data_IF_899585121038
#
_entry.id   IF_899585121038
#
_cell.length_a   1.000
_cell.length_b   1.000
_cell.length_c   1.000
_cell.angle_alpha   90.00
_cell.angle_beta   90.00
_cell.angle_gamma   90.00
#
_symmetry.space_group_name_H-M   'P 1'
#
loop_
_entity.id
_entity.type
_entity.pdbx_description
1 polymer ?
#
# COMPACT_ATOMS: atom_id res chain seq x y z
N UNK A 1 -5.35 7.34 10.88
CA UNK A 1 -4.94 9.17 11.27
C UNK A 1 -6.03 9.50 10.43
N UNK A 2 -6.37 9.72 9.22
CA UNK A 2 -7.22 10.58 8.49
C UNK A 2 -8.41 10.79 9.39
N UNK A 3 -9.31 10.02 9.79
CA UNK A 3 -10.81 9.62 10.27
C UNK A 3 -10.25 10.79 11.99
N UNK A 4 -9.16 10.61 12.42
CA UNK A 4 -8.55 11.14 13.90
C UNK A 4 -8.37 12.36 13.42
N UNK A 5 -7.83 12.87 12.32
CA UNK A 5 -7.33 14.31 12.35
C UNK A 5 -8.42 14.85 11.48
N UNK A 6 -9.52 14.47 11.52
CA UNK A 6 -10.83 14.66 10.55
C UNK A 6 -11.51 15.26 11.73
N UNK A 7 -11.72 14.44 12.97
CA UNK A 7 -12.69 14.26 14.11
C UNK A 7 -11.94 16.23 14.98
N UNK A 8 -10.60 16.19 15.29
CA UNK A 8 -9.75 17.12 15.62
C UNK A 8 -10.00 18.18 15.25
N UNK A 9 -10.32 18.34 13.79
CA UNK A 9 -10.36 19.49 12.31
C UNK A 9 -11.50 19.99 12.88
N UNK A 10 -12.66 19.07 13.01
CA UNK A 10 -13.96 19.95 13.24
C UNK A 10 -14.26 20.38 14.38
N UNK A 11 -13.70 19.94 15.59
CA UNK A 11 -14.36 20.53 17.12
C UNK A 11 -14.25 21.86 17.49
N UNK A 12 -13.27 22.95 16.36
CA UNK A 12 -13.08 24.52 16.57
C UNK A 12 -14.60 24.22 15.89
N UNK A 13 -14.95 23.82 14.89
CA UNK A 13 -16.28 24.41 14.44
C UNK A 13 -17.85 24.32 15.10
N UNK A 14 -17.55 22.72 15.68
CA UNK A 14 -18.66 22.31 16.65
C UNK A 14 -19.19 23.01 17.30
N UNK A 15 -17.37 23.77 18.37
CA UNK A 15 -17.90 24.17 19.18
C UNK A 15 -17.48 26.07 19.54
N UNK A 16 -17.37 26.24 17.81
CA UNK A 16 -17.42 27.87 17.73
C UNK A 16 -16.13 28.42 18.57
N UNK A 17 -15.40 27.70 19.15
CA UNK A 17 -14.29 28.18 19.37
C UNK A 17 -13.00 28.57 18.48
N UNK A 18 -12.42 30.16 18.43
CA UNK A 18 -11.68 30.55 17.64
C UNK A 18 -10.51 29.64 17.08
N UNK A 19 -10.34 29.07 15.84
CA UNK A 19 -8.73 28.87 15.34
C UNK A 19 -7.57 29.50 15.82
N UNK A 20 -7.02 28.97 16.05
CA UNK A 20 -5.86 29.76 16.17
C UNK A 20 -4.18 29.36 15.14
N UNK A 21 -4.77 28.49 13.89
CA UNK A 21 -4.34 27.90 13.17
C UNK A 21 -3.23 26.67 13.60
N UNK A 22 -2.29 26.01 13.06
CA UNK A 22 -1.98 24.94 13.45
C UNK A 22 -2.52 23.69 13.11
N UNK A 23 -1.42 22.69 13.50
CA UNK A 23 -1.64 21.53 13.44
C UNK A 23 -3.67 20.59 14.28
N UNK A 24 -4.26 19.53 13.79
CA UNK A 24 -5.23 19.57 13.71
C UNK A 24 -5.03 19.40 15.99
N UNK A 25 -4.43 18.63 15.94
CA UNK A 25 -4.42 18.34 17.55
C UNK A 25 -4.17 19.43 18.26
N UNK A 26 -3.26 20.22 17.84
CA UNK A 26 -3.27 21.18 19.22
C UNK A 26 -4.43 22.19 18.57
N UNK A 27 -5.44 22.44 17.92
CA UNK A 27 -6.61 23.35 17.80
C UNK A 27 -7.83 21.84 18.90
N UNK A 28 -7.83 20.86 18.80
CA UNK A 28 -8.60 20.09 19.25
C UNK A 28 -8.28 20.31 20.92
N UNK A 29 -6.84 19.89 21.28
CA UNK A 29 -6.53 20.31 22.70
C UNK A 29 -6.69 21.82 23.21
N UNK A 30 -6.36 22.50 22.41
CA UNK A 30 -6.90 24.11 22.65
C UNK A 30 -8.75 23.93 22.90
N UNK A 31 -9.23 23.86 22.46
CA UNK A 31 -10.90 23.70 22.49
C UNK A 31 -11.19 22.78 24.20
N UNK A 32 -10.22 21.73 24.37
CA UNK A 32 -10.48 20.72 25.08
C UNK A 32 -10.01 21.46 26.33
N UNK A 33 -9.23 22.12 26.65
CA UNK A 33 -8.47 22.98 27.52
C UNK A 33 -9.50 24.31 27.82
N UNK A 34 -10.05 24.88 26.91
CA UNK A 34 -10.83 26.22 26.76
C UNK A 34 -12.55 26.16 27.06
N UNK A 35 -13.16 25.12 27.73
CA UNK A 35 -14.64 25.16 27.90
C UNK A 35 -15.03 26.34 28.20
N UNK A 36 -14.55 27.38 28.57
CA UNK A 36 -15.05 28.57 28.65
C UNK A 36 -15.35 29.51 27.64
N UNK A 37 -14.64 29.34 26.44
CA UNK A 37 -14.90 30.02 25.08
C UNK A 37 -16.12 29.51 23.85
N UNK A 38 -16.56 28.28 24.79
CA UNK A 38 -17.65 27.81 23.88
C UNK A 38 -18.65 29.07 23.40
N UNK A 39 -19.21 28.67 22.10
CA UNK A 39 -20.32 29.26 21.72
C UNK A 39 -21.51 28.41 21.91
N UNK A 40 -22.29 28.68 23.34
CA UNK A 40 -23.22 27.71 22.97
C UNK A 40 -24.42 27.62 22.24
N UNK A 41 -24.96 28.91 21.33
CA UNK A 41 -25.90 28.57 20.40
C UNK A 41 -25.38 27.68 18.78
N UNK A 42 -23.95 27.53 18.69
CA UNK A 42 -23.08 26.99 18.03
C UNK A 42 -22.58 25.50 18.43
N UNK A 43 -23.16 25.38 19.14
CA UNK A 43 -22.37 23.89 20.27
C UNK A 43 -23.84 23.33 19.96
N UNK A 44 -25.36 23.70 20.36
CA UNK A 44 -26.98 23.01 20.36
C UNK A 44 -26.61 23.29 19.24
N UNK A 45 -26.75 24.02 17.79
CA UNK A 45 -27.17 23.95 16.67
C UNK A 45 -26.11 22.30 15.78
N UNK A 46 -24.49 22.48 16.36
CA UNK A 46 -23.80 21.15 16.32
C UNK A 46 -24.35 19.94 16.44
N UNK A 47 -24.87 19.81 17.86
CA UNK A 47 -25.28 18.53 18.78
C UNK A 47 -26.57 18.48 18.15
N UNK A 48 -27.46 19.53 17.99
CA UNK A 48 -28.78 19.08 17.51
C UNK A 48 -28.52 18.54 16.13
N UNK A 49 -28.00 18.76 14.61
CA UNK A 49 -27.48 18.08 14.04
C UNK A 49 -26.89 16.45 14.29
N UNK A 50 -26.14 16.10 14.94
CA UNK A 50 -25.44 15.50 15.54
C UNK A 50 -26.68 14.01 16.01
N UNK A 51 -27.76 14.98 16.65
CA UNK A 51 -28.81 13.74 17.47
C UNK A 51 -29.68 13.51 16.19
N UNK A 52 -29.80 14.32 15.32
CA UNK A 52 -31.08 13.94 14.18
C UNK A 52 -30.20 13.38 13.38
N UNK A 53 -29.42 13.26 13.11
CA UNK A 53 -28.41 12.21 11.87
C UNK A 53 -28.50 11.05 12.26
N UNK A 54 -28.03 10.49 14.01
CA UNK A 54 -27.99 9.36 14.56
C UNK A 54 -29.43 8.77 14.47
N UNK A 55 -30.30 9.49 15.40
CA UNK A 55 -31.40 8.92 15.04
C UNK A 55 -32.54 8.56 13.79
N UNK A 56 -32.18 9.47 12.62
CA UNK A 56 -32.10 8.99 10.80
C UNK A 56 -31.58 7.87 10.73
N UNK A 57 -29.98 7.39 10.84
CA UNK A 57 -29.33 6.18 10.73
C UNK A 57 -30.37 5.48 10.49
N UNK A 58 -30.95 4.49 11.41
CA UNK A 58 -31.32 3.61 11.66
C UNK A 58 -32.92 3.21 11.17
N UNK A 59 -33.54 4.39 10.30
CA UNK A 59 -34.67 4.36 9.89
C UNK A 59 -34.68 4.17 8.63
N UNK A 60 -36.07 4.02 8.00
CA UNK A 60 -36.43 3.91 6.87
C UNK A 60 -35.97 5.22 5.65
N UNK A 61 -35.76 6.64 6.73
CA UNK A 61 -35.05 7.68 5.61
C UNK A 61 -33.98 7.42 5.97
N UNK A 62 -33.18 6.81 6.55
CA UNK A 62 -31.49 6.64 6.54
C UNK A 62 -30.89 7.54 5.43
N UNK A 63 -31.30 7.43 3.99
CA UNK A 63 -30.21 8.15 3.31
C UNK A 63 -30.83 9.20 2.87
N UNK A 64 -31.40 9.98 4.03
CA UNK A 64 -31.47 11.38 3.89
C UNK A 64 -31.22 12.14 4.95
N UNK A 65 -30.79 11.58 6.04
CA UNK A 65 -30.33 11.70 7.02
C UNK A 65 -29.50 12.77 7.25
N UNK A 66 -28.36 12.87 6.61
CA UNK A 66 -27.51 13.92 6.56
C UNK A 66 -27.71 14.97 5.97
N UNK A 67 -28.64 14.98 5.07
CA UNK A 67 -29.68 16.45 4.42
C UNK A 67 -30.45 16.58 4.86
N UNK A 68 -31.44 16.17 6.15
CA UNK A 68 -32.73 16.60 7.21
C UNK A 68 -31.43 17.29 7.97
N UNK A 69 -30.23 17.02 8.83
CA UNK A 69 -29.29 16.91 9.69
C UNK A 69 -28.94 18.39 9.14
N UNK A 70 -28.79 18.58 8.14
CA UNK A 70 -28.46 19.56 7.68
C UNK A 70 -29.30 21.23 7.22
N UNK A 71 -30.18 20.56 7.06
CA UNK A 71 -31.71 21.23 6.64
C UNK A 71 -32.68 21.99 7.73
N UNK A 72 -32.92 21.06 9.32
CA UNK A 72 -33.52 21.21 9.92
C UNK A 72 -32.85 22.17 10.83
N UNK A 73 -31.57 22.12 11.44
CA UNK A 73 -31.02 23.09 12.19
C UNK A 73 -31.02 24.35 11.53
N UNK A 74 -30.08 24.52 9.72
CA UNK A 74 -30.37 25.11 9.24
C UNK A 74 -31.34 26.44 9.40
N UNK A 75 -32.47 25.90 9.26
CA UNK A 75 -34.15 26.52 9.29
C UNK A 75 -34.53 26.76 10.44
N UNK A 76 -34.21 26.22 11.69
CA UNK A 76 -34.31 26.49 12.77
C UNK A 76 -33.74 27.78 13.21
N UNK A 77 -32.24 27.34 12.96
CA UNK A 77 -31.50 29.01 13.29
C UNK A 77 -32.17 30.42 12.18
N UNK A 78 -32.65 30.56 11.18
CA UNK A 78 -33.40 31.17 10.20
C UNK A 78 -34.60 31.76 10.91
N UNK A 79 -35.03 31.24 11.89
CA UNK A 79 -36.59 31.45 11.75
C UNK A 79 -36.09 32.15 13.65
N UNK A 80 -35.49 31.52 13.97
CA UNK A 80 -35.09 32.21 15.35
C UNK A 80 -33.98 33.45 15.60
N UNK A 81 -34.01 33.52 14.19
CA UNK A 81 -33.07 34.69 13.99
C UNK A 81 -31.38 35.13 14.78
N UNK A 82 -31.33 33.66 15.10
CA UNK A 82 -30.06 34.13 16.16
C UNK A 82 -28.68 34.15 15.36
N UNK A 83 -28.08 35.57 15.72
CA UNK A 83 -26.66 36.26 15.30
C UNK A 83 -25.74 35.25 15.79
N UNK A 84 -24.61 35.27 15.52
CA UNK A 84 -23.05 34.97 15.68
C UNK A 84 -22.84 33.17 15.57
N UNK A 85 -23.44 32.68 14.57
CA UNK A 85 -23.53 31.43 14.43
C UNK A 85 -22.51 31.15 13.05
N UNK A 86 -21.40 30.87 12.54
CA UNK A 86 -20.61 31.16 11.23
C UNK A 86 -21.17 29.97 9.86
N UNK A 87 -21.42 30.64 9.20
CA UNK A 87 -22.09 30.07 8.06
C UNK A 87 -21.11 29.93 6.66
N UNK A 88 -21.16 28.73 5.93
CA UNK A 88 -20.42 29.10 4.98
C UNK A 88 -20.33 30.28 4.31
N UNK A 89 -21.32 30.68 4.00
CA UNK A 89 -20.92 31.95 3.02
C UNK A 89 -20.01 32.81 3.66
N UNK A 90 -19.87 32.50 5.27
CA UNK A 90 -18.76 33.51 5.89
C UNK A 90 -17.56 33.54 5.96
N UNK A 91 -17.15 32.23 5.46
CA UNK A 91 -15.90 31.85 5.22
C UNK A 91 -15.64 31.73 4.28
N UNK A 92 -16.13 31.94 2.89
CA UNK A 92 -15.69 32.10 1.52
C UNK A 92 -16.85 31.97 0.88
N UNK A 93 -16.80 32.74 -0.43
CA UNK A 93 -17.53 32.84 -1.77
C UNK A 93 -17.73 31.41 -2.29
N UNK A 94 -19.33 30.83 -2.19
CA UNK A 94 -19.46 30.12 -2.89
C UNK A 94 -19.81 30.86 -4.50
N UNK A 95 -19.06 30.35 -5.45
CA UNK A 95 -19.66 30.76 -7.19
C UNK A 95 -20.78 30.72 -7.23
N UNK A 96 -21.46 31.41 -7.71
CA UNK A 96 -23.03 31.14 -8.55
C UNK A 96 -22.87 31.39 -9.50
N UNK A 97 -23.39 29.82 -10.36
CA UNK A 97 -23.73 29.58 -11.78
C UNK A 97 -22.87 28.62 -12.58
N UNK A 98 -22.18 28.00 -13.12
CA UNK A 98 -21.61 27.14 -14.19
C UNK A 98 -20.30 27.98 -14.09
N UNK A 99 -19.41 26.95 -14.15
CA UNK A 99 -17.83 26.99 -13.64
C UNK A 99 -17.36 27.14 -15.01
N UNK A 100 -16.91 28.06 -15.66
CA UNK A 100 -16.35 28.34 -16.92
C UNK A 100 -14.81 27.74 -16.77
N UNK A 101 -14.45 27.05 -17.74
CA UNK A 101 -13.41 26.13 -18.28
C UNK A 101 -11.82 27.92 -18.36
N UNK A 102 -11.20 27.45 -17.36
CA UNK A 102 -9.98 28.39 -17.24
C UNK A 102 -8.55 27.48 -17.61
N UNK A 103 -7.47 28.16 -18.26
CA UNK A 103 -6.40 27.32 -18.32
C UNK A 103 -4.94 27.83 -16.75
N UNK A 104 -4.79 26.53 -16.17
CA UNK A 104 -3.80 26.78 -15.44
C UNK A 104 -2.77 27.79 -15.47
N UNK A 105 -2.38 28.45 -15.01
CA UNK A 105 -1.28 29.99 -14.68
C UNK A 105 -0.19 29.56 -14.86
N UNK A 106 0.99 29.33 -16.02
CA UNK A 106 2.06 28.63 -16.16
C UNK A 106 3.33 29.71 -14.65
N UNK A 107 3.01 30.77 -14.34
CA UNK A 107 2.96 31.56 -12.92
C UNK A 107 3.00 30.98 -11.81
N UNK A 108 2.01 29.86 -11.58
CA UNK A 108 1.64 29.08 -10.43
C UNK A 108 2.40 27.70 -10.13
N UNK A 109 3.63 27.64 -11.35
CA UNK A 109 3.89 26.49 -11.44
C UNK A 109 5.24 26.68 -10.42
N UNK A 110 5.51 25.61 -8.86
CA UNK A 110 6.41 25.88 -7.98
C UNK A 110 6.76 24.40 -8.06
N UNK A 111 7.55 24.23 -7.15
CA UNK A 111 8.34 22.72 -6.88
C UNK A 111 7.48 22.37 -5.77
N UNK A 112 6.41 23.37 -4.96
CA UNK A 112 5.30 22.97 -3.78
C UNK A 112 4.46 22.53 -4.38
N UNK A 113 3.74 22.67 -5.79
CA UNK A 113 2.49 22.86 -6.44
C UNK A 113 3.17 21.08 -6.89
N UNK A 114 4.45 20.90 -7.96
CA UNK A 114 4.58 19.54 -8.03
C UNK A 114 4.24 18.41 -6.84
N UNK A 115 4.85 19.01 -6.01
CA UNK A 115 5.11 17.82 -4.45
C UNK A 115 3.88 17.77 -4.43
N UNK A 116 2.75 18.87 -4.07
CA UNK A 116 1.63 18.43 -3.30
C UNK A 116 1.20 18.00 -4.54
N UNK A 117 1.03 17.74 -5.67
CA UNK A 117 0.16 16.96 -6.71
C UNK A 117 0.73 15.27 -6.57
N UNK A 118 2.13 15.01 -6.94
CA UNK A 118 2.29 13.84 -6.23
C UNK A 118 1.52 13.50 -5.32
N UNK A 119 1.95 14.23 -3.94
CA UNK A 119 1.09 13.63 -2.59
C UNK A 119 -0.51 13.35 -2.82
N UNK A 120 -0.91 14.14 -3.51
CA UNK A 120 -2.77 14.02 -4.25
C UNK A 120 -3.00 13.19 -4.76
N UNK A 121 -1.88 12.62 -6.24
CA UNK A 121 -2.10 11.39 -6.86
C UNK A 121 -1.68 10.21 -5.76
N UNK A 122 -0.47 10.21 -5.30
CA UNK A 122 -0.60 8.91 -4.06
C UNK A 122 -2.00 8.68 -3.43
N UNK A 123 -2.64 9.54 -2.67
CA UNK A 123 -3.59 9.29 -2.32
C UNK A 123 -4.90 8.73 -3.05
N UNK A 124 -5.23 9.72 -4.37
CA UNK A 124 -5.96 9.27 -4.99
C UNK A 124 -6.07 8.12 -5.07
N UNK A 125 -4.66 7.36 -5.81
CA UNK A 125 -4.20 5.81 -6.21
C UNK A 125 -4.99 5.08 -5.21
N UNK A 126 -4.19 5.57 -4.01
CA UNK A 126 -4.71 4.37 -2.52
C UNK A 126 -6.50 4.63 -2.26
N UNK A 127 -6.97 5.33 -2.57
CA UNK A 127 -8.90 5.36 -2.08
C UNK A 127 -9.24 4.72 -3.81
N UNK A 128 -8.58 4.56 -5.13
CA UNK A 128 -9.27 4.55 -5.95
C UNK A 128 -9.24 3.23 -5.81
N UNK A 129 -7.80 2.00 -5.45
CA UNK A 129 -7.24 1.06 -5.33
C UNK A 129 -8.41 0.24 -4.68
N UNK A 130 -8.66 1.06 -3.42
CA UNK A 130 -10.02 0.57 -2.26
C UNK A 130 -10.71 0.27 -3.05
N UNK A 131 -11.76 0.98 -3.77
CA UNK A 131 -13.19 1.16 -4.25
C UNK A 131 -12.59 -0.36 -5.50
N UNK A 132 -12.01 -0.50 -6.03
CA UNK A 132 -11.63 -1.13 -7.05
C UNK A 132 -11.75 -2.46 -6.15
N UNK A 133 -11.21 -2.95 -4.93
CA UNK A 133 -11.28 -4.35 -4.35
C UNK A 133 -12.45 -4.24 -3.86
N UNK A 134 -13.20 -3.45 -3.26
CA UNK A 134 -14.35 -3.27 -2.60
C UNK A 134 -15.62 -3.54 -3.22
N UNK A 135 -15.85 -3.39 -4.37
CA UNK A 135 -16.86 -3.19 -5.60
C UNK A 135 -16.52 -3.79 -6.94
N UNK A 136 -16.70 -5.01 -6.98
CA UNK A 136 -16.52 -5.69 -8.10
C UNK A 136 -17.55 -5.37 -9.25
N UNK A 137 -17.18 -5.63 -10.44
CA UNK A 137 -18.01 -5.19 -11.63
C UNK A 137 -19.58 -5.77 -11.31
N UNK A 138 -20.69 -5.47 -12.14
CA UNK A 138 -22.09 -6.06 -11.69
C UNK A 138 -22.70 -7.61 -12.28
N UNK A 139 -21.00 -7.42 -13.27
CA UNK A 139 -20.98 -9.07 -13.49
C UNK A 139 -20.09 -9.90 -13.05
N UNK A 140 -19.74 -9.70 -11.60
CA UNK A 140 -18.30 -10.58 -10.99
C UNK A 140 -17.22 -10.98 -11.25
N UNK A 141 -17.34 -9.91 -12.11
CA UNK A 141 -15.62 -9.67 -12.78
C UNK A 141 -14.80 -8.79 -11.96
N UNK A 142 -13.65 -8.80 -11.32
CA UNK A 142 -12.90 -8.04 -10.76
C UNK A 142 -12.58 -7.01 -11.32
N UNK A 143 -12.56 -5.39 -10.86
CA UNK A 143 -12.04 -4.60 -11.29
C UNK A 143 -10.98 -4.35 -12.17
N UNK A 144 -10.73 -3.56 -13.01
CA UNK A 144 -9.67 -3.09 -13.62
C UNK A 144 -8.85 -1.98 -12.86
N UNK A 145 -8.38 -2.17 -11.89
CA UNK A 145 -7.13 -0.66 -11.47
C UNK A 145 -7.14 -0.05 -12.70
N UNK A 146 -5.97 -0.61 -13.60
CA UNK A 146 -5.15 0.31 -14.38
C UNK A 146 -6.50 1.35 -14.84
N UNK A 147 -7.10 0.64 -15.78
CA UNK A 147 -9.00 1.26 -15.67
C UNK A 147 -9.36 2.44 -15.46
N UNK A 148 -9.63 2.04 -13.84
CA UNK A 148 -10.43 2.86 -12.89
C UNK A 148 -9.04 4.29 -12.58
N UNK A 149 -8.15 4.14 -12.76
CA UNK A 149 -6.73 5.09 -12.67
C UNK A 149 -6.48 6.29 -13.75
N UNK A 150 -7.11 5.54 -14.59
CA UNK A 150 -6.64 6.06 -15.95
C UNK A 150 -7.85 7.42 -15.88
N UNK A 151 -9.46 6.70 -15.74
CA UNK A 151 -10.30 7.37 -15.60
C UNK A 151 -10.75 8.48 -14.32
N UNK A 152 -10.07 8.15 -13.23
CA UNK A 152 -9.48 9.00 -12.30
C UNK A 152 -8.78 10.20 -12.32
N UNK A 153 -7.43 9.90 -13.13
CA UNK A 153 -6.84 10.58 -13.59
C UNK A 153 -7.12 12.06 -14.84
N UNK A 154 -8.56 11.39 -15.88
CA UNK A 154 -8.81 11.92 -16.77
C UNK A 154 -10.10 13.16 -16.15
N UNK A 155 -10.57 12.55 -14.82
CA UNK A 155 -11.60 13.16 -14.40
C UNK A 155 -10.70 14.53 -13.49
N UNK A 156 -10.06 14.18 -12.45
CA UNK A 156 -9.34 15.22 -11.83
C UNK A 156 -8.42 16.53 -13.15
N UNK A 157 -7.82 15.75 -14.49
CA UNK A 157 -7.51 16.73 -15.35
C UNK A 157 -8.75 17.79 -15.74
N UNK A 158 -9.69 17.15 -16.30
CA UNK A 158 -11.16 17.55 -16.32
C UNK A 158 -11.16 18.94 -15.02
N UNK A 159 -11.40 18.48 -14.18
CA UNK A 159 -11.53 19.49 -12.78
C UNK A 159 -10.80 20.34 -13.11
N UNK A 160 -9.33 20.29 -12.76
CA UNK A 160 -8.77 21.40 -13.08
C UNK A 160 -8.59 22.27 -14.06
N UNK A 161 -9.30 22.20 -14.94
CA UNK A 161 -9.90 23.05 -16.07
C UNK A 161 -11.33 23.91 -15.58
N UNK A 162 -11.79 22.96 -14.90
CA UNK A 162 -12.72 24.04 -13.94
C UNK A 162 -12.38 24.69 -12.67
N UNK A 163 -11.17 25.01 -12.11
CA UNK A 163 -10.77 24.75 -11.33
C UNK A 163 -11.29 24.39 -9.97
N UNK A 164 -11.67 22.98 -9.90
CA UNK A 164 -12.24 21.73 -8.95
C UNK A 164 -11.09 21.44 -8.46
N UNK A 165 -11.07 21.01 -6.83
CA UNK A 165 -10.37 20.32 -6.58
C UNK A 165 -10.02 18.79 -7.01
N UNK A 166 -8.92 17.77 -6.86
CA UNK A 166 -8.87 16.95 -6.71
C UNK A 166 -9.54 15.84 -6.38
N UNK A 167 -10.16 14.90 -6.85
CA UNK A 167 -10.90 13.67 -6.42
C UNK A 167 -10.54 12.26 -6.36
N UNK A 168 -10.79 11.52 -5.20
CA UNK A 168 -10.23 9.88 -5.47
C UNK A 168 -11.61 9.60 -5.14
N UNK A 169 -11.20 7.83 -5.22
CA UNK A 169 -12.64 6.94 -4.95
C UNK A 169 -12.99 7.30 -3.42
N UNK A 170 -14.54 7.17 -3.47
CA UNK A 170 -15.42 6.75 -2.09
C UNK A 170 -15.64 5.43 -2.20
N UNK A 171 -14.92 4.51 -1.20
CA UNK A 171 -15.83 3.26 -0.82
C UNK A 171 -17.05 3.39 -0.42
N UNK A 172 -17.29 4.50 0.70
CA UNK A 172 -18.67 4.92 1.33
C UNK A 172 -19.50 5.06 0.35
N UNK A 173 -19.47 6.33 -0.62
CA UNK A 173 -20.15 6.60 -1.70
C UNK A 173 -20.78 5.84 -2.60
N UNK A 174 -19.73 4.70 -2.94
CA UNK A 174 -19.97 3.51 -4.06
C UNK A 174 -20.66 2.39 -3.47
N UNK A 175 -20.29 2.52 -1.62
CA UNK A 175 -21.59 1.28 -1.25
C UNK A 175 -22.72 2.07 -1.39
N UNK A 176 -22.89 3.21 -1.23
CA UNK A 176 -24.41 3.99 -0.90
C UNK A 176 -24.95 3.90 -1.80
N UNK A 177 -24.44 4.42 -2.93
CA UNK A 177 -25.10 4.45 -5.08
C UNK A 177 -25.54 2.72 -4.85
N UNK A 178 -24.90 1.71 -4.92
CA UNK A 178 -25.16 0.72 -4.95
C UNK A 178 -26.27 0.12 -3.85
N UNK A 179 -26.35 0.00 -2.58
CA UNK A 179 -27.41 0.05 -2.18
C UNK A 179 -28.94 0.85 -2.30
N UNK A 180 -28.78 1.81 -2.83
CA UNK A 180 -29.38 2.50 -3.54
C UNK A 180 -29.95 2.38 -4.84
N UNK A 181 -29.81 0.74 -5.40
CA UNK A 181 -29.99 0.31 -6.42
C UNK A 181 -29.35 0.84 -7.91
N UNK A 182 -28.02 1.22 -8.04
CA UNK A 182 -27.41 2.00 -8.99
C UNK A 182 -26.70 0.38 -9.61
N UNK A 183 -26.85 0.38 -10.64
CA UNK A 183 -26.39 -0.80 -11.53
C UNK A 183 -25.11 -0.38 -12.70
N UNK A 184 -24.86 0.56 -12.98
CA UNK A 184 -24.12 1.57 -13.90
C UNK A 184 -23.25 2.39 -14.00
N UNK A 185 -22.71 2.84 -14.43
CA UNK A 185 -22.12 4.63 -14.62
C UNK A 185 -22.85 5.67 -14.84
N UNK A 186 -23.98 5.59 -14.85
CA UNK A 186 -24.65 6.64 -15.28
C UNK A 186 -25.27 7.48 -14.19
N UNK A 187 -25.35 6.41 -12.62
CA UNK A 187 -25.79 6.95 -11.44
C UNK A 187 -24.55 7.81 -10.94
N UNK A 188 -23.36 7.92 -11.36
CA UNK A 188 -22.03 8.42 -11.16
C UNK A 188 -22.33 10.24 -12.08
N UNK A 189 -22.87 9.76 -13.41
CA UNK A 189 -23.21 11.14 -14.16
C UNK A 189 -24.23 11.27 -13.66
N UNK A 190 -25.32 10.95 -13.25
CA UNK A 190 -26.40 11.74 -12.74
C UNK A 190 -25.96 12.37 -11.48
N UNK A 191 -25.32 12.06 -10.87
CA UNK A 191 -24.88 12.62 -9.30
C UNK A 191 -23.85 14.42 -9.67
N UNK A 192 -23.21 13.74 -11.04
CA UNK A 192 -22.55 15.06 -11.28
C UNK A 192 -23.06 16.09 -11.74
N UNK A 193 -24.72 15.78 -12.51
CA UNK A 193 -25.48 16.58 -13.56
C UNK A 193 -26.29 17.29 -12.18
N UNK A 194 -26.87 16.66 -11.18
CA UNK A 194 -27.74 17.16 -10.47
C UNK A 194 -26.87 18.23 -9.02
N UNK A 195 -25.22 17.74 -8.62
CA UNK A 195 -24.49 18.99 -8.19
C UNK A 195 -24.14 20.21 -9.14
N UNK A 196 -24.05 20.00 -10.50
CA UNK A 196 -24.30 21.10 -11.23
C UNK A 196 -25.29 21.75 -11.50
N UNK A 197 -26.44 21.51 -11.06
CA UNK A 197 -28.03 22.25 -10.98
C UNK A 197 -28.15 22.75 -9.85
N UNK A 198 -27.59 21.97 -8.68
CA UNK A 198 -27.31 22.58 -7.15
C UNK A 198 -26.68 23.92 -7.18
N UNK A 199 -25.58 23.67 -7.98
CA UNK A 199 -24.47 24.89 -7.68
C UNK A 199 -25.05 26.06 -8.69
N UNK A 200 -25.64 25.78 -9.64
CA UNK A 200 -25.92 26.96 -11.08
C UNK A 200 -27.40 27.64 -9.84
N UNK A 201 -28.44 26.51 -8.80
CA UNK A 201 -29.97 27.67 -9.12
C UNK A 201 -29.73 28.00 -7.36
N UNK A 202 -29.22 26.68 -6.40
CA UNK A 202 -29.28 26.84 -5.08
C UNK A 202 -27.92 27.43 -4.27
N UNK A 203 -26.93 28.15 -4.52
CA UNK A 203 -25.83 27.87 -4.35
C UNK A 203 -26.16 29.40 -2.97
N UNK A 204 -27.09 29.66 -3.18
CA UNK A 204 -27.57 30.83 -1.90
C UNK A 204 -28.32 30.40 -0.81
N UNK A 205 -28.94 29.08 -1.17
CA UNK A 205 -29.12 28.22 -0.11
C UNK A 205 -27.80 27.34 0.77
N UNK A 206 -26.78 26.68 0.11
CA UNK A 206 -25.62 26.52 0.58
C UNK A 206 -24.75 27.58 1.46
N UNK A 207 -24.77 28.80 1.07
CA UNK A 207 -24.37 29.79 1.73
C UNK A 207 -24.93 30.04 3.48
N UNK A 208 -26.05 29.29 3.59
CA UNK A 208 -26.97 29.86 4.99
C UNK A 208 -26.35 28.75 5.95
N UNK A 209 -25.95 27.79 4.99
CA UNK A 209 -25.82 26.62 5.90
C UNK A 209 -24.37 27.01 7.08
N UNK A 210 -24.86 26.90 8.48
CA UNK A 210 -23.99 26.62 9.30
C UNK A 210 -22.78 25.90 9.44
N UNK A 211 -21.38 26.27 10.06
CA UNK A 211 -20.27 25.51 9.33
C UNK A 211 -20.32 24.48 10.84
N UNK A 212 -21.05 24.84 11.92
CA UNK A 212 -21.49 23.91 12.92
C UNK A 212 -21.97 22.44 12.77
N UNK A 213 -23.38 22.36 11.76
CA UNK A 213 -23.81 21.53 11.09
C UNK A 213 -23.07 20.74 10.15
N UNK A 214 -22.40 21.14 9.33
CA UNK A 214 -21.27 20.61 8.20
C UNK A 214 -20.34 19.87 9.42
N UNK A 215 -19.61 20.73 10.20
CA UNK A 215 -18.64 19.79 11.61
C UNK A 215 -19.55 18.45 11.43
N UNK A 216 -21.08 18.59 12.23
CA UNK A 216 -21.41 17.51 12.65
C UNK A 216 -21.54 15.94 11.88
N UNK A 217 -21.72 16.48 10.47
CA UNK A 217 -21.65 15.92 9.91
C UNK A 217 -20.48 14.50 9.70
N UNK A 218 -19.36 15.83 9.38
CA UNK A 218 -18.21 15.56 9.20
C UNK A 218 -17.85 14.52 10.21
N UNK A 219 -17.61 14.74 11.56
CA UNK A 219 -17.88 13.92 13.02
C UNK A 219 -18.23 12.85 12.50
N UNK A 220 -19.54 12.46 12.55
CA UNK A 220 -20.11 11.19 12.31
C UNK A 220 -19.95 10.48 11.48
N UNK A 221 -19.34 11.13 10.42
CA UNK A 221 -18.94 10.68 8.99
C UNK A 221 -17.44 9.70 9.13
N UNK A 222 -16.55 10.57 9.74
CA UNK A 222 -15.32 10.24 10.44
C UNK A 222 -15.32 9.52 11.50
N UNK A 223 -16.10 9.28 12.36
CA UNK A 223 -16.42 8.32 13.58
C UNK A 223 -16.81 6.86 12.66
N UNK A 224 -17.61 7.08 11.97
CA UNK A 224 -18.22 5.60 11.13
C UNK A 224 -16.89 4.66 10.09
N UNK A 225 -16.20 6.14 9.70
CA UNK A 225 -14.90 5.68 8.80
C UNK A 225 -13.30 4.80 9.94
N UNK A 226 -13.91 4.90 11.34
CA UNK A 226 -12.78 4.30 11.82
C UNK A 226 -13.12 2.66 11.67
N UNK A 227 -12.49 2.28 11.52
CA UNK A 227 -12.67 0.28 11.22
C UNK A 227 -11.78 -0.41 12.36
N UNK A 228 -11.81 -0.33 13.55
CA UNK A 228 -11.64 -1.08 14.26
C UNK A 228 -10.62 -2.34 13.95
N UNK A 229 -11.85 -2.88 13.23
CA UNK A 229 -11.30 -4.63 12.77
C UNK A 229 -9.87 -4.82 12.03
N UNK A 230 -9.92 -3.39 11.03
CA UNK A 230 -8.51 -3.87 10.36
C UNK A 230 -7.47 -3.22 11.10
N UNK A 231 -7.92 -1.87 11.89
CA UNK A 231 -6.56 -1.93 12.93
C UNK A 231 -6.49 -2.69 14.03
N UNK A 232 -6.95 -3.86 14.04
CA UNK A 232 -6.69 -4.34 15.20
C UNK A 232 -6.05 -5.75 14.03
N UNK A 233 -6.47 -6.09 12.52
CA UNK A 233 -5.59 -6.75 11.60
C UNK A 233 -3.93 -6.84 11.64
N UNK A 234 -4.14 -4.99 11.21
CA UNK A 234 -2.70 -4.74 10.69
C UNK A 234 -1.82 -4.68 11.71
N UNK A 235 -1.98 -4.60 13.09
CA UNK A 235 -1.42 -4.81 14.43
C UNK A 235 -0.81 -6.19 14.54
N UNK A 236 -1.58 -7.19 14.47
CA UNK A 236 -1.59 -8.70 14.42
C UNK A 236 -0.57 -9.05 13.41
N UNK A 237 -0.55 -8.22 12.28
CA UNK A 237 0.62 -9.09 10.73
C UNK A 237 1.95 -8.86 11.31
N UNK A 238 2.39 -8.46 12.49
CA UNK A 238 3.83 -8.55 12.95
C UNK A 238 4.35 -7.01 13.36
N UNK A 239 5.58 -7.05 13.83
CA UNK A 239 6.34 -5.57 14.74
C UNK A 239 6.33 -4.74 12.98
N UNK A 240 6.92 -5.10 12.11
CA UNK A 240 7.04 -3.67 10.41
C UNK A 240 5.40 -3.13 10.60
N UNK A 241 4.24 -4.13 10.27
CA UNK A 241 2.95 -3.37 10.30
C UNK A 241 2.89 -2.34 11.19
N UNK A 242 3.23 -2.69 12.74
CA UNK A 242 2.70 -2.02 14.17
C UNK A 242 3.99 -0.59 13.72
N UNK A 243 5.09 -1.09 13.83
CA UNK A 243 5.62 0.40 13.11
C UNK A 243 5.11 1.40 12.02
N UNK A 244 4.87 0.71 11.00
CA UNK A 244 4.38 1.52 9.79
C UNK A 244 2.90 2.21 10.18
N UNK A 245 2.12 1.30 11.18
CA UNK A 245 0.56 1.47 11.82
C UNK A 245 0.62 3.17 12.14
N UNK A 246 1.85 2.91 13.48
CA UNK A 246 1.83 3.75 14.92
C UNK A 246 2.34 5.02 13.62
N UNK A 247 3.70 4.97 13.14
CA UNK A 247 4.49 6.05 12.48
C UNK A 247 3.62 7.12 11.66
N UNK A 248 2.74 6.08 10.66
CA UNK A 248 1.62 6.88 9.79
C UNK A 248 0.36 7.72 10.68
N UNK A 249 0.17 6.72 11.79
CA UNK A 249 -0.88 7.80 13.00
C UNK A 249 -0.32 8.82 13.34
N UNK A 250 0.44 8.95 13.89
CA UNK A 250 1.56 10.05 14.76
C UNK A 250 1.74 11.07 13.50
N UNK A 251 2.24 10.83 12.13
CA UNK A 251 2.41 11.32 11.23
C UNK A 251 1.06 12.22 10.64
N UNK A 252 -0.66 11.66 10.96
CA UNK A 252 -1.24 12.74 10.49
C UNK A 252 -1.40 13.31 11.24
N UNK A 253 -1.45 13.40 12.70
CA UNK A 253 -1.38 14.02 13.50
C UNK A 253 -0.93 15.22 13.56
N UNK A 254 0.65 15.68 13.48
CA UNK A 254 1.22 16.31 13.30
C UNK A 254 1.86 16.75 12.22
N UNK A 255 1.46 16.38 10.85
CA UNK A 255 2.02 16.91 9.37
C UNK A 255 0.29 16.74 8.60
N UNK A 256 0.85 17.85 7.33
CA UNK A 256 -0.39 17.89 6.56
C UNK A 256 -0.82 16.17 6.76
N UNK A 257 -1.48 16.12 6.19
CA UNK A 257 -2.67 14.63 5.58
C UNK A 257 -1.17 14.14 4.23
N UNK A 258 -1.26 15.01 2.99
CA UNK A 258 -0.51 14.62 1.89
C UNK A 258 0.94 14.09 2.36
N UNK A 259 1.84 14.96 3.42
CA UNK A 259 3.15 14.56 3.86
C UNK A 259 2.40 13.02 4.73
N UNK A 260 1.75 12.56 5.54
CA UNK A 260 1.51 11.36 6.43
C UNK A 260 1.49 10.44 5.82
N UNK A 261 0.35 10.60 4.74
CA UNK A 261 0.33 9.29 3.70
C UNK A 261 1.88 8.74 2.70
N UNK A 262 2.40 10.10 2.29
CA UNK A 262 3.67 9.78 1.93
C UNK A 262 4.72 9.32 2.34
N UNK A 263 5.10 9.66 4.18
CA UNK A 263 5.54 8.48 4.56
C UNK A 263 5.40 7.17 5.00
N UNK A 264 4.20 6.89 5.32
CA UNK A 264 3.47 5.83 5.23
C UNK A 264 3.69 4.71 4.45
N UNK A 265 3.48 5.34 3.02
CA UNK A 265 3.26 4.56 1.57
C UNK A 265 5.02 4.43 1.91
N UNK A 266 5.94 5.67 2.03
CA UNK A 266 7.37 4.92 1.87
C UNK A 266 7.92 4.17 3.16
N UNK A 267 7.53 4.48 4.38
CA UNK A 267 7.92 3.48 5.79
C UNK A 267 7.30 2.03 5.49
N UNK A 268 6.31 1.50 4.75
CA UNK A 268 5.70 0.59 4.17
C UNK A 268 6.31 -0.07 3.20
N UNK A 269 6.63 0.56 2.31
CA UNK A 269 7.16 0.12 1.47
C UNK A 269 8.65 -0.52 1.57
N UNK A 270 9.84 0.49 2.31
CA UNK A 270 10.76 0.14 3.16
C UNK A 270 11.03 -1.31 3.79
N UNK A 271 9.70 -1.49 5.19
CA UNK A 271 9.56 -2.07 5.82
C UNK A 271 9.49 -3.35 5.46
N UNK A 272 8.10 -3.53 4.19
CA UNK A 272 8.01 -5.41 3.27
C UNK A 272 9.20 -5.13 2.12
N UNK A 273 10.11 -4.36 1.55
CA UNK A 273 11.56 -4.86 1.40
C UNK A 273 12.24 -5.46 1.84
N UNK A 274 12.18 -5.11 3.22
CA UNK A 274 13.26 -5.60 4.84
C UNK A 274 12.87 -7.07 4.67
N UNK A 275 11.81 -7.02 4.76
CA UNK A 275 10.75 -8.41 4.88
C UNK A 275 10.87 -9.63 4.26
N UNK A 276 11.06 -9.15 3.25
CA UNK A 276 11.24 -10.29 1.37
C UNK A 276 12.57 -10.43 1.90
N UNK A 277 13.93 -9.42 1.50
CA UNK A 277 15.12 -9.12 1.37
C UNK A 277 15.53 -10.53 3.00
N UNK A 278 14.41 -10.59 3.69
CA UNK A 278 15.22 -11.27 4.80
C UNK A 278 14.72 -13.03 5.50
N UNK A 279 14.39 -12.82 4.27
CA UNK A 279 13.58 -14.56 3.96
C UNK A 279 14.40 -15.70 3.14
N UNK A 280 15.33 -15.36 2.95
CA UNK A 280 16.37 -15.39 2.31
C UNK A 280 17.20 -16.87 2.89
N UNK A 281 16.91 -18.49 2.86
CA UNK A 281 17.47 -19.42 3.78
C UNK A 281 18.00 -20.35 2.55
N UNK A 282 19.45 -20.79 3.10
CA UNK A 282 19.68 -22.08 2.69
C UNK A 282 19.85 -23.50 3.33
N UNK A 283 18.93 -24.29 2.63
CA UNK A 283 18.69 -25.96 3.55
C UNK A 283 20.08 -26.92 2.39
N UNK A 284 20.11 -28.06 3.14
CA UNK A 284 20.75 -28.90 2.50
C UNK A 284 19.56 -29.71 2.50
N UNK A 285 19.25 -30.63 1.43
CA UNK A 285 18.70 -31.66 0.78
C UNK A 285 19.37 -33.25 0.95
N UNK A 286 18.65 -33.66 2.06
CA UNK A 286 18.93 -35.32 1.69
C UNK A 286 18.03 -36.14 1.16
N UNK A 287 18.77 -37.42 0.47
CA UNK A 287 17.32 -37.79 -0.23
C UNK A 287 17.63 -38.87 0.40
N UNK A 288 16.60 -39.52 0.80
CA UNK A 288 15.65 -40.23 1.36
C UNK A 288 15.42 -41.73 0.91
N UNK A 289 15.72 -43.25 1.05
CA UNK A 289 15.13 -44.54 0.45
C UNK A 289 13.88 -44.40 -0.08
N UNK A 290 12.74 -43.73 0.03
CA UNK A 290 11.45 -43.57 -0.60
C UNK A 290 11.64 -42.76 -1.26
N UNK A 291 12.33 -41.92 -1.98
CA UNK A 291 12.36 -41.03 -3.14
C UNK A 291 12.07 -39.94 -2.33
N UNK A 292 11.85 -39.57 -1.05
CA UNK A 292 11.79 -37.95 -0.64
C UNK A 292 12.70 -37.44 -0.03
N UNK A 293 12.92 -36.24 0.39
CA UNK A 293 14.06 -35.51 0.45
C UNK A 293 14.31 -34.72 2.17
N UNK A 294 14.63 -35.27 2.99
CA UNK A 294 15.17 -34.34 3.81
C UNK A 294 15.35 -33.27 4.37
N UNK A 295 15.06 -32.05 4.87
CA UNK A 295 15.59 -30.43 5.15
C UNK A 295 16.33 -30.67 6.17
N UNK A 296 17.71 -30.66 6.17
CA UNK A 296 18.20 -30.60 6.99
C UNK A 296 18.90 -29.19 6.64
N UNK A 297 20.18 -28.49 8.50
CA UNK A 297 20.55 -27.23 8.07
C UNK A 297 22.34 -28.15 7.55
N UNK A 298 22.20 -26.39 6.79
CA UNK A 298 23.16 -26.23 6.33
C UNK A 298 24.27 -26.50 7.03
N UNK A 299 25.63 -27.68 6.86
CA UNK A 299 26.92 -27.52 7.57
C UNK A 299 27.57 -26.24 7.68
N UNK A 300 28.82 -26.07 8.54
CA UNK A 300 29.45 -24.79 8.43
C UNK A 300 30.59 -24.99 7.19
N UNK A 301 30.92 -26.48 6.93
CA UNK A 301 31.49 -26.98 5.84
C UNK A 301 31.51 -28.43 5.70
N UNK A 302 31.48 -28.35 4.17
CA UNK A 302 31.13 -29.54 3.65
C UNK A 302 32.25 -30.98 4.73
N UNK A 303 31.68 -31.71 4.24
CA UNK A 303 31.82 -33.20 5.17
C UNK A 303 32.06 -34.52 4.22
N UNK A 304 32.47 -35.63 4.23
CA UNK A 304 32.70 -36.85 3.80
C UNK A 304 32.11 -36.27 2.25
N UNK A 305 33.00 -37.73 1.82
CA UNK A 305 32.74 -38.06 0.34
C UNK A 305 31.15 -37.90 -0.20
N UNK A 306 30.52 -37.05 -0.98
CA UNK A 306 28.95 -37.14 -1.55
C UNK A 306 28.82 -36.32 -2.18
N UNK A 307 27.77 -36.04 -3.41
CA UNK A 307 26.77 -35.19 -3.03
C UNK A 307 26.12 -34.19 -2.53
N UNK A 308 26.27 -32.83 -2.75
CA UNK A 308 25.41 -31.70 -1.16
C UNK A 308 24.31 -31.40 -2.23
N UNK A 309 23.55 -31.55 -1.89
CA UNK A 309 22.52 -30.92 -2.36
C UNK A 309 21.99 -29.76 -1.72
N UNK A 310 22.00 -28.27 -2.11
CA UNK A 310 21.46 -27.27 -1.18
C UNK A 310 20.24 -26.44 -1.96
N UNK A 311 19.49 -26.69 -1.48
CA UNK A 311 17.86 -25.28 -1.83
C UNK A 311 18.02 -23.87 -1.36
N UNK A 312 18.03 -23.09 -2.28
CA UNK A 312 17.92 -21.71 -1.83
C UNK A 312 16.53 -20.94 -1.55
N UNK A 313 16.20 -21.04 -0.46
CA UNK A 313 14.82 -20.51 -0.56
C UNK A 313 14.66 -18.54 -0.34
N UNK A 314 13.97 -18.08 -0.73
CA UNK A 314 13.54 -16.66 -0.95
C UNK A 314 14.25 -16.31 -2.14
N UNK A 315 14.37 -14.61 -2.04
CA UNK A 315 14.58 -13.76 -3.32
C UNK A 315 16.12 -13.42 -3.53
N UNK A 316 16.73 -13.69 -4.71
CA UNK A 316 18.27 -13.52 -5.49
C UNK A 316 18.79 -11.93 -5.58
N UNK A 317 17.81 -11.03 -4.67
CA UNK A 317 17.77 -9.81 -5.05
C UNK A 317 19.06 -9.26 -3.72
N UNK A 318 19.44 -8.26 -4.00
CA UNK A 318 20.84 -7.60 -3.53
C UNK A 318 20.96 -8.02 -1.76
N UNK A 319 19.93 -8.12 -1.13
CA UNK A 319 20.15 -8.27 0.53
C UNK A 319 20.38 -9.46 0.56
N UNK A 320 19.75 -10.48 -0.06
CA UNK A 320 19.52 -12.25 0.32
C UNK A 320 21.07 -12.37 -0.39
N UNK A 321 21.78 -11.71 -1.25
CA UNK A 321 23.15 -12.56 -1.66
C UNK A 321 24.50 -12.58 -0.67
N UNK A 322 24.18 -11.43 0.35
CA UNK A 322 25.00 -11.53 1.66
C UNK A 322 24.72 -12.79 2.53
N UNK A 323 23.38 -13.09 2.59
CA UNK A 323 22.77 -14.58 3.54
C UNK A 323 23.08 -15.39 2.78
N UNK A 324 23.05 -15.37 1.23
CA UNK A 324 23.56 -17.07 0.44
C UNK A 324 25.14 -17.24 0.73
N UNK A 325 26.07 -16.05 1.01
CA UNK A 325 27.21 -16.16 0.66
C UNK A 325 27.75 -16.57 2.57
N UNK A 326 26.78 -16.21 3.11
CA UNK A 326 27.29 -16.73 4.86
C UNK A 326 26.74 -18.12 5.36
N UNK A 327 25.58 -18.36 4.21
CA UNK A 327 25.19 -20.25 4.67
C UNK A 327 25.15 -21.01 3.55
N UNK A 328 26.08 -20.50 2.62
CA UNK A 328 26.75 -21.71 1.66
C UNK A 328 27.95 -22.09 2.85
N UNK A 329 28.13 -23.89 2.61
CA UNK A 329 29.28 -24.56 2.95
C UNK A 329 30.89 -24.46 2.68
N UNK A 330 31.75 -24.31 3.33
CA UNK A 330 33.03 -24.30 3.10
C UNK A 330 33.23 -25.28 2.46
N UNK A 331 33.86 -25.35 1.11
CA UNK A 331 34.35 -26.50 0.70
C UNK A 331 35.63 -27.06 0.97
N UNK A 332 36.44 -26.28 1.66
CA UNK A 332 37.68 -26.74 1.70
C UNK A 332 38.02 -27.74 2.64
N UNK A 333 36.86 -28.52 3.32
CA UNK A 333 37.26 -29.84 4.45
C UNK A 333 36.85 -30.62 3.56
N UNK A 334 36.80 -31.03 2.00
CA UNK A 334 36.49 -32.53 1.83
C UNK A 334 37.73 -32.43 0.19
N UNK A 335 38.30 -33.21 -0.22
CA UNK A 335 39.00 -33.29 -1.61
C UNK A 335 37.53 -33.65 -2.96
N UNK A 336 37.93 -32.97 -3.88
CA UNK A 336 37.09 -33.09 -4.78
C UNK A 336 35.41 -33.01 -4.56
N UNK A 337 34.96 -31.88 -3.62
CA UNK A 337 33.52 -31.64 -3.97
C UNK A 337 32.60 -31.82 -4.61
N UNK A 338 31.66 -32.25 -4.63
CA UNK A 338 30.73 -31.95 -5.96
C UNK A 338 29.54 -31.35 -5.40
N UNK A 339 28.47 -30.27 -5.33
CA UNK A 339 27.81 -29.52 -5.06
C UNK A 339 26.35 -28.73 -5.84
N UNK A 340 25.48 -29.58 -5.85
CA UNK A 340 24.17 -28.99 -6.80
C UNK A 340 23.70 -28.00 -5.82
N UNK A 341 23.49 -27.09 -6.64
CA UNK A 341 22.99 -25.54 -5.69
C UNK A 341 21.37 -25.67 -7.04
N UNK A 342 20.34 -25.61 -6.37
CA UNK A 342 19.02 -25.76 -6.83
C UNK A 342 18.39 -24.51 -6.36
N UNK A 343 17.98 -23.48 -7.97
CA UNK A 343 17.40 -22.07 -7.57
C UNK A 343 15.94 -22.40 -7.95
N UNK A 344 15.59 -23.34 -7.86
CA UNK A 344 13.93 -23.50 -8.70
C UNK A 344 13.37 -22.43 -8.41
N UNK A 345 12.30 -21.81 -9.01
CA UNK A 345 11.04 -21.13 -8.56
C UNK A 345 11.44 -19.35 -8.63
N UNK A 346 13.31 -19.65 -9.09
CA UNK A 346 13.42 -18.04 -9.16
C UNK A 346 12.88 -17.61 -10.86
N UNK A 347 12.82 -16.70 -10.96
CA UNK A 347 12.10 -15.82 -12.20
C UNK A 347 12.98 -14.40 -12.53
N UNK A 348 14.21 -14.16 -11.16
CA UNK A 348 15.01 -13.36 -11.60
C UNK A 348 16.12 -13.51 -10.50
N UNK A 349 17.08 -12.79 -10.99
CA UNK A 349 17.84 -12.79 -9.89
C UNK A 349 19.16 -11.51 -10.34
N UNK A 350 19.58 -11.14 -8.91
CA UNK A 350 20.35 -9.85 -8.75
C UNK A 350 22.22 -10.01 -9.60
N UNK A 351 22.47 -8.79 -10.28
CA UNK A 351 23.86 -9.04 -10.24
C UNK A 351 25.15 -9.59 -8.75
N UNK A 352 24.55 -8.74 -7.80
CA UNK A 352 24.85 -9.42 -6.72
C UNK A 352 24.95 -10.85 -6.47
N UNK A 353 23.81 -11.37 -6.60
CA UNK A 353 24.00 -12.79 -6.54
C UNK A 353 24.78 -13.62 -7.55
N UNK A 354 24.57 -13.13 -8.77
CA UNK A 354 25.44 -13.87 -9.40
C UNK A 354 26.97 -13.77 -8.96
N UNK A 355 28.30 -12.64 -8.80
CA UNK A 355 28.81 -12.79 -7.91
C UNK A 355 29.40 -13.32 -6.78
N UNK A 356 28.22 -13.72 -6.00
CA UNK A 356 28.80 -14.69 -5.03
C UNK A 356 28.37 -16.46 -5.64
N UNK A 357 27.46 -16.55 -6.36
CA UNK A 357 27.60 -18.35 -6.84
C UNK A 357 28.97 -18.06 -7.52
N UNK A 358 29.15 -17.30 -8.46
CA UNK A 358 30.71 -17.02 -9.12
C UNK A 358 31.79 -17.47 -8.03
N UNK A 359 31.61 -16.65 -6.84
CA UNK A 359 32.85 -16.71 -5.95
C UNK A 359 32.43 -18.11 -5.30
N UNK A 360 31.42 -19.01 -5.40
CA UNK A 360 31.48 -20.13 -4.77
C UNK A 360 32.07 -21.00 -5.43
N UNK A 361 31.35 -21.19 -6.66
CA UNK A 361 31.74 -21.95 -7.87
C UNK A 361 33.72 -22.11 -7.46
N UNK A 362 34.37 -20.78 -7.97
CA UNK A 362 35.31 -20.58 -7.80
C UNK A 362 36.41 -21.14 -6.51
N UNK A 363 35.24 -21.16 -5.50
CA UNK A 363 36.24 -22.20 -4.36
C UNK A 363 35.84 -23.79 -4.53
N UNK A 364 34.78 -23.84 -4.54
CA UNK A 364 34.59 -25.41 -4.64
C UNK A 364 35.24 -25.81 -6.00
N UNK A 365 35.58 -25.26 -7.09
CA UNK A 365 36.81 -26.07 -7.89
C UNK A 365 38.30 -25.79 -7.99
N UNK A 366 38.52 -25.29 -6.48
CA UNK A 366 39.72 -24.31 -5.84
C UNK A 366 39.92 -25.74 -5.07
N UNK A 367 39.08 -26.55 -4.54
CA UNK A 367 39.16 -27.35 -3.79
C UNK A 367 39.09 -29.24 -4.74
N UNK A 368 39.29 -28.33 -6.30
CA UNK A 368 39.05 -29.99 -6.90
C UNK A 368 37.77 -30.24 -7.76
N UNK A 369 36.30 -29.40 -7.16
CA UNK A 369 35.49 -29.76 -7.13
C UNK A 369 34.89 -29.11 -8.48
N UNK A 370 33.55 -29.74 -7.94
CA UNK A 370 32.38 -28.78 -9.53
C UNK A 370 31.53 -28.65 -8.76
N UNK A 371 31.05 -27.25 -9.48
CA UNK A 371 29.06 -26.91 -8.92
C UNK A 371 28.07 -26.88 -9.95
N UNK A 372 27.18 -27.43 -9.88
CA UNK A 372 26.03 -28.11 -10.20
C UNK A 372 24.87 -27.17 -9.76
N UNK A 373 24.17 -26.17 -11.43
CA UNK A 373 23.44 -25.91 -10.90
C UNK A 373 21.91 -25.80 -11.82
N UNK A 374 20.78 -26.44 -10.37
CA UNK A 374 19.66 -26.93 -11.31
C UNK A 374 18.59 -26.20 -10.74
N UNK A 375 17.53 -26.21 -11.88
CA UNK A 375 16.12 -25.80 -11.93
C UNK A 375 16.42 -23.94 -12.56
N UNK A 376 17.53 -24.30 -13.36
CA UNK A 376 17.44 -22.36 -13.59
C UNK A 376 16.94 -21.81 -14.69
N UNK A 377 15.93 -20.92 -14.68
CA UNK A 377 14.98 -20.55 -15.47
C UNK A 377 15.25 -19.72 -16.69
N UNK A 378 14.85 -19.83 -17.66
CA UNK A 378 15.58 -19.15 -18.90
C UNK A 378 16.07 -17.54 -18.90
N UNK A 379 15.22 -16.88 -17.64
CA UNK A 379 16.02 -15.24 -17.37
C UNK A 379 17.01 -15.25 -16.66
N UNK A 380 17.18 -16.43 -15.62
CA UNK A 380 18.52 -16.40 -15.03
C UNK A 380 19.61 -16.92 -15.45
N UNK A 381 19.48 -17.85 -16.17
CA UNK A 381 20.38 -18.21 -17.36
C UNK A 381 20.69 -17.38 -18.02
N UNK A 382 20.40 -16.39 -18.91
CA UNK A 382 20.60 -15.23 -19.79
C UNK A 382 21.02 -14.80 -18.80
N UNK A 383 20.62 -14.69 -17.61
CA UNK A 383 21.32 -13.07 -16.31
C UNK A 383 22.86 -13.73 -16.31
N UNK A 384 23.31 -15.65 -16.13
CA UNK A 384 24.25 -16.17 -15.50
C UNK A 384 25.34 -15.75 -17.14
N UNK A 385 25.05 -16.02 -18.22
CA UNK A 385 25.54 -15.79 -19.49
C UNK A 385 25.80 -14.37 -19.45
N UNK A 386 25.25 -13.67 -19.24
CA UNK A 386 25.51 -12.12 -19.86
C UNK A 386 26.62 -11.38 -18.63
N UNK A 387 26.89 -12.45 -17.71
CA UNK A 387 27.60 -11.66 -16.14
C UNK A 387 28.91 -12.23 -16.93
N UNK A 388 29.25 -13.15 -17.60
CA UNK A 388 30.41 -13.32 -18.59
C UNK A 388 31.88 -13.89 -16.71
N UNK A 389 30.72 -14.15 -15.78
CA UNK A 389 31.61 -13.96 -14.81
C UNK A 389 31.90 -15.95 -13.99
N UNK A 390 30.82 -16.40 -14.90
CA UNK A 390 30.60 -17.65 -14.32
C UNK A 390 31.65 -18.41 -15.35
N UNK A 391 32.31 -19.75 -15.23
CA UNK A 391 33.07 -20.25 -16.38
C UNK A 391 31.70 -21.71 -16.68
N UNK A 392 31.35 -21.10 -17.70
CA UNK A 392 29.86 -22.34 -17.28
C UNK A 392 30.70 -23.95 -18.59
N UNK A 393 31.63 -23.90 -18.69
CA UNK A 393 32.42 -25.39 -19.09
C UNK A 393 33.38 -25.79 -18.35
N UNK A 394 34.08 -25.30 -17.51
CA UNK A 394 35.04 -25.99 -16.61
C UNK A 394 34.44 -25.79 -15.21
N UNK A 395 34.14 -24.88 -14.39
CA UNK A 395 33.94 -25.09 -13.50
C UNK A 395 31.96 -25.04 -12.87
N UNK A 396 31.04 -25.03 -13.85
CA UNK A 396 29.51 -25.07 -13.62
C UNK A 396 29.13 -25.71 -14.56
N UNK A 397 28.23 -26.25 -14.29
CA UNK A 397 27.55 -27.24 -15.26
C UNK A 397 26.24 -26.83 -15.03
N UNK A 398 25.17 -26.62 -15.73
CA UNK A 398 23.43 -26.09 -15.74
C UNK A 398 22.65 -26.75 -16.29
N UNK A 399 21.73 -26.94 -15.29
CA UNK A 399 20.22 -27.94 -15.39
C UNK A 399 19.26 -26.78 -15.66
N UNK A 400 18.57 -26.80 -16.73
CA UNK A 400 17.73 -25.34 -16.63
C UNK A 400 16.05 -26.41 -16.31
N UNK A 401 15.18 -25.37 -15.27
CA UNK A 401 14.23 -25.68 -15.13
C UNK A 401 13.18 -26.41 -16.30
N UNK A 402 12.37 -27.35 -16.36
CA UNK A 402 11.09 -28.47 -16.83
C UNK A 402 9.96 -27.86 -16.36
N UNK A 403 8.61 -28.96 -16.78
CA UNK A 403 7.75 -28.50 -16.26
C UNK A 403 7.37 -29.80 -15.00
N UNK A 404 8.60 -30.47 -15.05
CA UNK A 404 8.59 -31.52 -13.93
C UNK A 404 9.06 -31.25 -12.71
N UNK A 405 8.71 -30.69 -11.56
CA UNK A 405 8.92 -30.59 -10.21
C UNK A 405 10.48 -31.43 -9.96
N UNK A 406 11.13 -31.15 -9.78
CA UNK A 406 12.38 -31.95 -9.31
C UNK A 406 13.20 -32.95 -10.08
N UNK A 407 12.91 -32.91 -11.80
CA UNK A 407 13.45 -33.65 -12.57
C UNK A 407 14.91 -33.07 -12.80
N UNK A 408 14.57 -31.71 -12.77
CA UNK A 408 16.46 -31.06 -13.12
C UNK A 408 16.94 -31.20 -12.06
N UNK A 409 16.62 -31.31 -11.05
CA UNK A 409 17.40 -31.90 -9.67
C UNK A 409 17.92 -32.99 -9.50
N UNK A 410 16.96 -34.01 -9.95
CA UNK A 410 17.44 -34.98 -9.78
C UNK A 410 18.55 -35.52 -11.07
N UNK A 411 18.18 -35.30 -12.03
CA UNK A 411 19.36 -35.04 -13.33
C UNK A 411 20.72 -34.48 -12.86
N UNK A 412 20.75 -33.33 -12.37
CA UNK A 412 22.29 -32.50 -12.05
C UNK A 412 22.70 -33.79 -10.50
N UNK A 413 21.63 -34.18 -9.82
CA UNK A 413 22.35 -34.72 -8.74
C UNK A 413 23.00 -36.36 -9.43
N UNK A 414 22.32 -36.81 -10.17
CA UNK A 414 23.14 -38.19 -11.05
C UNK A 414 24.02 -38.05 -11.41
N UNK A 415 24.30 -36.41 -12.16
CA UNK A 415 25.52 -35.97 -12.69
C UNK A 415 26.61 -35.23 -11.93
N UNK A 416 26.02 -35.02 -10.86
CA UNK A 416 27.23 -34.99 -9.71
C UNK A 416 27.62 -36.10 -9.37
N UNK A 417 26.55 -37.37 -8.50
CA UNK A 417 27.18 -38.73 -9.12
C UNK A 417 28.54 -39.14 -9.86
N UNK A 418 28.01 -39.41 -11.06
CA UNK A 418 28.64 -39.69 -12.00
C UNK A 418 30.61 -38.98 -11.99
N UNK A 419 30.14 -37.47 -12.36
CA UNK A 419 31.44 -36.77 -11.71
C UNK A 419 32.28 -37.67 -10.78
N UNK A 420 31.55 -37.60 -9.51
CA UNK A 420 32.68 -38.09 -8.62
C UNK A 420 33.34 -39.20 -8.81
N UNK A 421 32.58 -40.20 -9.29
CA UNK A 421 32.84 -41.71 -9.54
C UNK A 421 34.38 -41.14 -10.40
N UNK A 422 33.99 -40.41 -11.69
CA UNK A 422 35.04 -39.94 -13.19
C UNK A 422 36.47 -39.40 -12.28
N UNK A 423 36.03 -38.66 -10.95
CA UNK A 423 37.09 -37.69 -10.16
C UNK A 423 37.63 -38.24 -9.05
N UNK A 424 38.45 -39.58 -8.60
CA UNK A 424 38.50 -40.37 -7.45
C UNK A 424 39.62 -39.21 -6.56
N UNK A 425 39.19 -39.10 -5.75
CA UNK A 425 40.16 -38.56 -4.66
C UNK A 425 41.92 -38.99 -5.12
N UNK A 426 42.39 -38.21 -5.42
CA UNK A 426 43.70 -38.55 -5.30
C UNK A 426 44.35 -38.76 -4.30
N UNK A 427 44.57 -40.52 -4.22
CA UNK A 427 45.38 -40.81 -3.10
C UNK A 427 46.90 -40.36 -3.08
N UNK A 428 47.10 -39.46 -1.96
CA UNK A 428 48.33 -39.54 -1.57
C UNK A 428 48.88 -40.62 -1.36
N UNK A 429 49.62 -40.97 -2.02
CA UNK A 429 50.82 -42.40 -1.54
C UNK A 429 51.89 -42.06 -0.83
#
# INVERSE_FOLDING_TARGET
>A
GVAVNILFSQLNYLTGVPSQGGVAIRRALHVITHPGLFDWPTLATGLSAIVILLALRRGPVASYASMVALALPTIALQLLGTAGVVRVGDVGEIPAGLPLPHLPSLSAFSLDVVAGAFAVAAIVLVQGAGVSESAPNPDGTPADPNRDFIAQGAGNLAAGFYRGQPTGGSVGQTALNRSAGAVGRWAAVAAGVWMLVILALFSSLVKVVPMTTLAAVLIVAAYGALRWGRVVTVWQAGPSSQIALVATFVATLWLPIAAAVGIGVVLSLLLQLNTELMDLRVVRLVPLEDGHFEEVKVPPRLEGRGVVLLDVYGSLLYAGSRTIEQHLPDPSGVDTPAVVLRLRGRSTAGSTAMVVIAGYADRVAAAGGHLFLSGVSGPVLETLERSGRIDLKEKVTVFEADAIVGHSSEVAYRAAETWLEDHPSGGTS
#
